data_IF_975270276710
#
_entry.id   IF_975270276710
#
_cell.length_a   1.000
_cell.length_b   1.000
_cell.length_c   1.000
_cell.angle_alpha   90.00
_cell.angle_beta   90.00
_cell.angle_gamma   90.00
#
_symmetry.space_group_name_H-M   'P 1'
#
loop_
_entity.id
_entity.type
_entity.pdbx_description
1 polymer ?
#
# COMPACT_ATOMS: atom_id res chain seq x y z
N UNK A 1 10.01 10.57 10.66
CA UNK A 1 9.99 9.26 9.12
C UNK A 1 10.15 8.31 9.72
N UNK A 2 9.53 7.34 8.98
CA UNK A 2 10.22 5.47 9.10
C UNK A 2 10.60 5.40 7.63
N UNK A 3 12.00 4.53 7.82
CA UNK A 3 12.49 4.50 6.47
C UNK A 3 12.65 2.86 6.47
N UNK A 4 12.84 2.23 5.29
CA UNK A 4 12.95 0.60 5.00
C UNK A 4 14.58 0.84 4.45
N UNK A 5 15.26 -0.01 4.84
CA UNK A 5 16.72 -0.82 3.50
C UNK A 5 16.04 -1.44 2.40
N UNK A 6 16.81 -1.05 1.21
CA UNK A 6 16.23 -1.18 -0.64
C UNK A 6 17.09 -2.15 -0.74
N UNK A 7 16.98 -3.01 -1.51
CA UNK A 7 17.95 -4.02 -2.20
C UNK A 7 19.17 -2.62 -3.05
N UNK A 8 18.94 -1.77 -3.58
CA UNK A 8 19.77 -1.28 -4.07
C UNK A 8 20.19 -0.13 -3.45
N UNK A 9 20.18 0.54 -2.06
CA UNK A 9 20.71 0.96 -1.50
C UNK A 9 22.38 0.96 -0.80
N UNK A 10 22.66 -0.65 -0.97
CA UNK A 10 23.91 -1.14 -0.80
C UNK A 10 24.52 -1.25 -2.37
N UNK A 11 26.03 -1.45 -2.59
CA UNK A 11 26.71 -1.84 -3.57
C UNK A 11 27.63 -3.05 -3.25
N UNK A 12 27.86 -4.32 -4.23
CA UNK A 12 26.86 -4.31 -5.00
C UNK A 12 25.15 -4.75 -5.15
N UNK A 13 24.41 -4.45 -5.79
CA UNK A 13 22.33 -4.70 -5.70
C UNK A 13 22.75 -5.94 -4.78
N UNK A 14 21.55 -6.35 -4.39
CA UNK A 14 21.15 -6.87 -3.07
C UNK A 14 22.25 -7.69 -2.30
N UNK A 15 23.29 -7.01 -1.95
CA UNK A 15 25.03 -6.96 -0.82
C UNK A 15 24.02 -7.42 -0.08
N UNK A 16 23.59 -7.87 1.07
CA UNK A 16 23.01 -7.63 2.49
C UNK A 16 24.41 -8.85 3.23
N UNK A 17 24.85 -8.73 3.99
CA UNK A 17 25.45 -9.56 5.06
C UNK A 17 24.42 -10.09 6.12
N UNK A 18 24.78 -11.23 6.62
CA UNK A 18 23.83 -11.60 7.54
C UNK A 18 24.39 -11.98 8.88
N UNK A 19 24.43 -10.97 9.78
CA UNK A 19 25.17 -11.22 11.12
C UNK A 19 24.17 -11.69 12.03
N UNK A 20 24.63 -11.67 13.44
CA UNK A 20 23.57 -12.11 14.35
C UNK A 20 22.62 -11.36 14.85
N UNK A 21 22.81 -9.93 14.11
CA UNK A 21 21.91 -9.37 14.54
C UNK A 21 22.52 -8.23 15.80
N UNK A 22 23.12 -8.40 17.27
CA UNK A 22 23.84 -8.43 18.04
C UNK A 22 25.03 -7.47 17.87
N UNK A 23 25.87 -7.44 16.67
CA UNK A 23 26.89 -7.18 16.53
C UNK A 23 26.94 -6.16 14.74
N UNK A 24 27.92 -5.22 14.40
CA UNK A 24 27.66 -4.07 13.88
C UNK A 24 27.41 -4.89 11.90
N UNK A 25 26.61 -4.75 11.68
CA UNK A 25 26.22 -5.79 10.26
C UNK A 25 27.33 -4.78 9.48
N UNK A 26 28.45 -5.11 8.45
CA UNK A 26 29.25 -4.49 7.88
C UNK A 26 28.47 -3.85 6.53
N UNK A 27 27.49 -4.28 6.00
CA UNK A 27 26.38 -3.78 5.25
C UNK A 27 25.50 -2.58 5.58
N UNK A 28 25.13 -3.09 6.56
CA UNK A 28 23.71 -1.62 6.97
C UNK A 28 25.19 -0.51 8.16
N UNK A 29 26.08 -0.60 8.47
CA UNK A 29 27.41 0.02 8.73
C UNK A 29 27.59 1.11 7.99
N UNK A 30 27.39 0.66 6.32
CA UNK A 30 28.49 1.31 5.30
C UNK A 30 26.99 2.51 4.76
N UNK A 31 25.73 1.80 5.00
CA UNK A 31 24.91 2.69 4.79
C UNK A 31 24.31 3.99 5.67
N UNK A 32 24.59 3.75 6.97
CA UNK A 32 24.09 4.28 8.24
C UNK A 32 24.50 5.58 7.91
N UNK A 33 25.45 5.76 7.58
CA UNK A 33 25.62 7.55 7.54
C UNK A 33 24.57 8.59 7.14
N UNK A 34 23.79 7.78 6.12
CA UNK A 34 22.47 8.66 5.20
C UNK A 34 21.28 9.01 6.28
N UNK A 35 21.56 7.60 7.84
CA UNK A 35 20.73 8.32 9.21
C UNK A 35 21.05 8.94 10.05
N UNK A 36 22.27 9.27 10.39
CA UNK A 36 22.83 9.97 10.84
C UNK A 36 22.27 11.32 12.07
N UNK A 37 21.85 12.13 10.76
CA UNK A 37 21.18 13.03 11.07
C UNK A 37 19.26 12.68 11.15
N UNK A 38 18.97 11.83 11.21
CA UNK A 38 17.75 11.04 11.05
C UNK A 38 17.45 10.76 12.43
N UNK A 39 18.31 9.74 13.11
CA UNK A 39 18.26 8.83 14.05
C UNK A 39 18.99 8.97 15.68
N UNK A 40 18.10 8.51 16.63
CA UNK A 40 18.85 8.99 18.18
C UNK A 40 19.89 7.94 18.01
N UNK A 41 21.01 8.23 18.97
CA UNK A 41 22.20 7.16 18.98
C UNK A 41 21.67 5.93 18.78
N UNK A 42 21.31 5.19 19.40
CA UNK A 42 20.06 3.92 19.81
C UNK A 42 20.48 3.34 18.91
N UNK A 43 19.38 4.47 18.60
CA UNK A 43 18.70 3.64 16.89
C UNK A 43 19.47 3.82 16.16
N UNK A 44 20.45 4.36 15.83
CA UNK A 44 21.58 4.56 14.45
C UNK A 44 22.17 3.25 15.14
N UNK A 45 22.69 2.96 16.22
CA UNK A 45 23.45 1.91 16.47
C UNK A 45 22.83 0.32 16.35
N UNK A 46 21.43 0.14 16.79
CA UNK A 46 20.18 -0.73 16.26
C UNK A 46 20.29 -0.65 14.85
N UNK A 47 20.18 0.40 14.31
CA UNK A 47 19.84 0.40 12.86
C UNK A 47 21.77 -0.80 12.12
N UNK A 48 22.29 -0.20 12.56
CA UNK A 48 23.87 -0.60 12.15
C UNK A 48 24.04 -2.08 12.39
N UNK A 49 23.30 -2.87 13.67
CA UNK A 49 23.37 -4.27 13.42
C UNK A 49 22.38 -4.83 13.03
N UNK A 50 21.27 -4.09 13.25
CA UNK A 50 19.88 -4.89 12.09
C UNK A 50 19.03 -4.79 11.41
N UNK A 51 18.84 -3.25 11.14
CA UNK A 51 18.16 -2.66 10.12
C UNK A 51 17.01 -2.76 9.97
N UNK A 52 16.08 -3.34 11.45
CA UNK A 52 14.47 -3.37 11.51
C UNK A 52 14.56 -3.01 12.50
N UNK A 53 13.34 -2.10 12.48
CA UNK A 53 12.80 -1.58 13.79
C UNK A 53 11.47 -1.04 14.05
N UNK A 54 10.37 -0.55 15.24
CA UNK A 54 9.49 -0.30 15.31
C UNK A 54 9.43 1.58 15.69
N UNK A 55 8.24 2.16 15.16
CA UNK A 55 7.70 3.46 15.38
C UNK A 55 6.49 3.54 16.19
N UNK A 56 5.93 3.83 17.42
CA UNK A 56 4.86 4.19 17.60
C UNK A 56 4.41 5.78 16.96
N UNK A 57 2.84 5.17 16.37
CA UNK A 57 2.41 6.43 15.68
C UNK A 57 1.37 7.33 16.37
N UNK A 58 0.81 6.11 17.37
CA UNK A 58 0.11 6.76 18.45
C UNK A 58 0.47 5.75 19.64
N UNK A 59 -0.88 6.37 20.96
CA UNK A 59 -1.10 4.87 21.53
C UNK A 59 -1.57 3.87 21.42
N UNK A 60 -2.21 3.26 20.31
CA UNK A 60 -2.79 2.51 19.69
C UNK A 60 -2.33 2.04 18.08
N UNK A 61 -1.46 2.43 17.65
CA UNK A 61 -1.24 2.02 16.31
C UNK A 61 0.70 1.99 16.82
N UNK A 62 0.97 0.96 16.15
CA UNK A 62 2.45 1.10 15.84
C UNK A 62 2.98 0.39 14.44
N UNK A 63 3.91 1.00 13.77
CA UNK A 63 4.47 0.16 12.87
C UNK A 63 5.94 -0.07 12.59
N UNK A 64 5.85 -1.43 12.43
CA UNK A 64 6.80 -2.74 12.38
C UNK A 64 7.73 -2.49 11.05
N UNK A 65 9.04 -2.27 10.67
CA UNK A 65 9.22 -1.63 9.88
C UNK A 65 10.65 -2.62 9.80
N UNK A 66 10.59 -3.73 8.73
CA UNK A 66 11.44 -4.71 8.28
C UNK A 66 12.58 -4.71 7.45
N UNK A 67 13.47 -5.10 7.64
CA UNK A 67 14.71 -5.25 6.75
C UNK A 67 15.04 -6.57 6.12
N UNK A 68 14.29 -6.18 4.70
CA UNK A 68 13.94 -7.09 3.60
C UNK A 68 15.39 -7.69 2.78
N UNK A 69 16.03 -7.39 2.82
CA UNK A 69 17.25 -7.04 1.99
C UNK A 69 17.87 -8.99 2.18
N UNK A 70 18.12 -9.46 4.09
CA UNK A 70 18.33 -11.43 4.24
C UNK A 70 17.57 -12.13 3.23
N UNK A 71 16.15 -11.53 2.96
CA UNK A 71 15.00 -12.98 2.78
C UNK A 71 14.71 -12.84 0.86
N UNK A 72 15.54 -11.88 0.21
CA UNK A 72 15.55 -11.62 -0.86
C UNK A 72 16.02 -12.70 -1.80
N UNK A 73 15.32 -13.25 -3.09
CA UNK A 73 15.72 -14.61 -3.65
C UNK A 73 17.69 -14.46 -3.68
N UNK A 74 17.98 -13.02 -4.64
CA UNK A 74 18.81 -12.44 -5.02
C UNK A 74 19.93 -11.96 -4.27
N UNK A 75 19.67 -12.55 -2.88
CA UNK A 75 20.71 -11.92 -2.13
C UNK A 75 22.09 -12.45 -2.32
N UNK A 76 23.19 -12.04 -2.51
CA UNK A 76 24.44 -12.22 -2.26
C UNK A 76 25.50 -11.76 -1.36
N UNK A 77 25.22 -11.28 -0.50
CA UNK A 77 26.47 -11.02 0.84
C UNK A 77 26.93 -11.63 1.68
N UNK A 78 27.47 -11.53 2.11
CA UNK A 78 28.47 -12.60 3.10
C UNK A 78 27.56 -13.38 4.41
N UNK A 79 27.56 -14.14 4.70
CA UNK A 79 27.05 -14.54 5.74
C UNK A 79 27.88 -15.33 7.26
N UNK A 80 27.71 -15.10 8.04
CA UNK A 80 28.67 -14.83 8.98
C UNK A 80 28.31 -15.63 10.28
N UNK A 81 26.82 -15.69 10.35
CA UNK A 81 26.15 -16.24 11.17
C UNK A 81 25.77 -17.96 10.57
N UNK A 82 25.46 -18.36 12.30
CA UNK A 82 25.21 -20.23 11.56
C UNK A 82 23.05 -20.28 11.75
N UNK A 83 22.49 -18.84 12.12
CA UNK A 83 21.37 -19.18 11.83
C UNK A 83 20.53 -18.77 10.73
N UNK A 84 20.58 -19.44 9.25
CA UNK A 84 20.30 -19.09 8.34
C UNK A 84 18.80 -18.88 8.32
N UNK A 85 18.37 -19.96 9.01
CA UNK A 85 16.79 -19.70 9.42
C UNK A 85 16.01 -18.60 9.73
N UNK A 86 16.66 -17.45 10.44
CA UNK A 86 16.04 -16.37 10.96
C UNK A 86 17.05 -15.57 10.95
N UNK A 87 17.36 -14.67 9.80
CA UNK A 87 18.30 -14.14 9.07
C UNK A 87 18.58 -12.76 10.35
N UNK A 88 19.57 -12.39 10.77
CA UNK A 88 19.60 -11.34 12.23
C UNK A 88 18.31 -10.86 12.91
N UNK A 89 17.96 -12.31 13.73
CA UNK A 89 16.85 -12.75 14.58
C UNK A 89 15.66 -12.15 14.39
N UNK A 90 15.25 -11.27 13.37
CA UNK A 90 14.48 -10.68 12.68
C UNK A 90 12.84 -11.39 12.99
N UNK A 91 12.49 -12.59 12.56
CA UNK A 91 11.27 -13.61 12.87
C UNK A 91 11.34 -13.58 14.32
N UNK A 92 12.06 -13.80 15.23
CA UNK A 92 12.17 -14.07 16.58
C UNK A 92 11.57 -12.39 17.48
N UNK A 93 12.31 -11.54 16.51
CA UNK A 93 11.79 -10.72 17.18
C UNK A 93 10.55 -9.68 16.94
N UNK A 94 10.14 -10.22 15.04
CA UNK A 94 9.27 -9.66 14.95
C UNK A 94 7.60 -10.56 15.77
N UNK A 95 7.69 -11.88 16.06
CA UNK A 95 7.37 -12.89 16.92
C UNK A 95 6.60 -11.95 18.16
N UNK A 96 7.98 -11.69 18.99
CA UNK A 96 8.49 -11.00 20.35
C UNK A 96 7.52 -9.80 20.34
N UNK A 97 7.56 -9.07 19.40
CA UNK A 97 7.07 -7.60 19.55
C UNK A 97 4.94 -7.59 18.97
N UNK A 98 5.08 -8.44 18.16
CA UNK A 98 3.79 -9.09 17.73
C UNK A 98 2.60 -9.37 19.11
N UNK A 99 3.75 -10.38 19.98
CA UNK A 99 2.86 -10.67 21.11
C UNK A 99 2.97 -9.76 22.27
N UNK A 100 4.00 -8.91 22.49
CA UNK A 100 3.97 -7.29 23.18
C UNK A 100 2.73 -6.60 23.15
N UNK A 101 2.74 -6.32 21.07
CA UNK A 101 1.91 -4.94 20.63
C UNK A 101 0.26 -5.60 20.89
N UNK A 102 -0.04 -6.70 21.04
CA UNK A 102 -1.49 -8.00 21.02
C UNK A 102 -1.78 -7.13 22.75
N UNK A 103 -0.51 -8.09 23.84
CA UNK A 103 -0.93 -7.98 24.62
C UNK A 103 -1.00 -6.51 25.39
N UNK A 104 -1.02 -5.54 24.36
CA UNK A 104 -1.20 -4.07 25.17
C UNK A 104 -2.08 -3.79 23.99
N UNK A 105 -3.26 -4.51 23.48
CA UNK A 105 -4.48 -4.12 22.65
C UNK A 105 -3.76 -2.85 21.59
N UNK A 106 -2.46 -2.84 21.15
CA UNK A 106 -2.18 -2.22 20.25
C UNK A 106 -2.27 -2.84 18.78
N UNK A 107 -2.62 -2.09 17.62
CA UNK A 107 -2.75 -2.51 16.09
C UNK A 107 -1.63 -1.77 15.53
N UNK A 108 -1.44 -2.63 13.86
CA UNK A 108 -0.06 -2.89 13.37
C UNK A 108 -0.36 -2.63 11.88
N UNK A 109 0.51 -1.78 11.52
CA UNK A 109 1.11 -2.26 9.73
C UNK A 109 2.94 -2.73 10.08
N UNK A 110 3.02 -3.16 9.14
CA UNK A 110 4.10 -3.77 9.02
C UNK A 110 4.21 -3.28 7.59
N UNK A 111 5.79 -2.75 7.23
CA UNK A 111 6.51 -2.04 6.52
C UNK A 111 7.84 -2.94 5.95
N UNK A 112 7.92 -2.93 4.53
CA UNK A 112 9.38 -3.52 4.32
C UNK A 112 9.36 -2.80 3.20
N UNK A 113 11.14 -2.71 2.37
CA UNK A 113 10.78 -3.07 0.72
C UNK A 113 10.59 -3.99 -0.46
N UNK A 114 11.56 -5.01 -0.03
CA UNK A 114 10.98 -6.45 -0.73
C UNK A 114 9.42 -7.01 -0.22
N UNK A 115 8.51 -7.18 -0.69
CA UNK A 115 7.29 -8.20 -0.41
C UNK A 115 7.93 -9.31 -0.37
N UNK A 116 6.40 -10.33 0.78
CA UNK A 116 7.01 -11.43 0.77
C UNK A 116 6.41 -12.15 0.01
N UNK A 117 6.78 -12.28 -1.37
CA UNK A 117 5.62 -12.85 -2.18
C UNK A 117 6.24 -13.17 -3.84
N UNK A 118 5.74 -13.52 -4.54
CA UNK A 118 6.23 -14.17 -6.09
C UNK A 118 5.62 -12.77 -6.94
N UNK A 119 6.13 -12.32 -7.70
CA UNK A 119 5.91 -11.20 -8.54
C UNK A 119 4.68 -11.84 -9.26
N UNK A 120 3.83 -11.01 -9.52
CA UNK A 120 2.39 -11.75 -10.18
C UNK A 120 2.22 -12.34 -11.18
N UNK A 121 3.08 -11.89 -12.10
CA UNK A 121 3.45 -11.32 -13.31
C UNK A 121 4.29 -12.73 -14.34
N UNK A 122 5.33 -13.10 -13.14
CA UNK A 122 6.62 -13.97 -13.96
C UNK A 122 6.70 -15.26 -13.27
N UNK A 123 6.21 -14.80 -11.84
CA UNK A 123 6.58 -15.83 -10.92
C UNK A 123 7.53 -15.79 -10.12
N UNK A 124 8.24 -14.57 -10.82
CA UNK A 124 9.88 -14.50 -9.81
C UNK A 124 9.59 -14.16 -8.31
N UNK A 125 10.69 -14.96 -7.26
CA UNK A 125 10.55 -15.14 -6.30
C UNK A 125 11.15 -13.48 -5.62
N UNK A 126 11.04 -13.02 -4.43
CA UNK A 126 10.69 -11.72 -4.90
C UNK A 126 11.62 -11.86 -3.52
N UNK A 127 11.11 -12.71 -1.86
CA UNK A 127 11.63 -13.71 -1.25
C UNK A 127 12.00 -15.07 -1.81
N UNK A 128 13.30 -15.53 -0.92
CA UNK A 128 13.12 -16.71 -0.98
C UNK A 128 11.91 -17.55 -0.11
N UNK A 129 11.61 -18.38 -1.30
CA UNK A 129 10.01 -19.41 -0.34
C UNK A 129 9.74 -20.01 0.79
N UNK A 130 11.24 -19.88 1.55
CA UNK A 130 11.20 -21.14 2.66
C UNK A 130 11.17 -19.58 4.07
N UNK A 131 11.36 -18.19 3.78
CA UNK A 131 11.14 -17.28 4.21
C UNK A 131 9.81 -16.95 3.83
N UNK A 132 9.18 -16.65 2.99
CA UNK A 132 7.70 -16.08 2.93
C UNK A 132 6.87 -17.09 3.83
N UNK A 133 7.12 -18.99 3.90
CA UNK A 133 6.50 -19.35 4.55
C UNK A 133 6.73 -19.66 5.78
N UNK A 134 8.04 -19.06 6.61
CA UNK A 134 8.20 -18.43 7.71
C UNK A 134 7.39 -17.12 8.14
N UNK A 135 7.69 -16.26 7.25
CA UNK A 135 6.91 -14.73 7.85
C UNK A 135 5.20 -15.60 7.65
N UNK A 136 4.34 -16.23 6.65
CA UNK A 136 3.35 -16.29 7.27
C UNK A 136 3.27 -16.97 8.07
N UNK A 137 4.04 -17.82 8.88
CA UNK A 137 3.74 -18.61 10.09
C UNK A 137 4.29 -17.82 11.57
N UNK A 138 4.56 -16.66 11.58
CA UNK A 138 5.20 -15.79 12.02
C UNK A 138 4.16 -14.88 12.68
N UNK A 139 3.24 -13.97 11.36
CA UNK A 139 2.21 -13.46 11.50
C UNK A 139 0.90 -14.04 11.89
N UNK A 140 0.81 -15.19 11.28
CA UNK A 140 -1.03 -16.46 11.58
C UNK A 140 -1.47 -16.31 12.90
N UNK A 141 -0.27 -16.17 14.32
CA UNK A 141 -1.21 -16.24 15.29
C UNK A 141 -1.58 -14.54 15.26
N UNK A 142 -1.00 -13.69 14.70
CA UNK A 142 -1.24 -12.60 15.49
C UNK A 142 -2.35 -11.40 14.04
N UNK A 143 -2.77 -12.08 13.33
CA UNK A 143 -3.01 -11.34 11.93
C UNK A 143 -4.71 -10.53 12.57
N UNK A 144 -4.82 -10.82 13.63
CA UNK A 144 -5.91 -9.93 14.23
C UNK A 144 -5.68 -8.61 14.25
N UNK A 145 -4.58 -8.06 14.83
CA UNK A 145 -4.09 -6.71 15.36
C UNK A 145 -3.25 -6.49 13.34
N UNK A 146 -2.69 -7.12 12.69
CA UNK A 146 -2.30 -6.61 11.95
C UNK A 146 -3.33 -5.83 11.27
N UNK A 147 -3.07 -4.61 10.42
CA UNK A 147 -3.95 -3.77 9.84
C UNK A 147 -3.63 -3.73 8.45
N UNK A 148 -2.70 -3.50 8.05
CA UNK A 148 -2.07 -3.16 6.51
C UNK A 148 -0.87 -4.13 6.42
N UNK A 149 -0.01 -4.26 5.73
CA UNK A 149 1.07 -4.49 5.08
C UNK A 149 1.54 -3.87 3.45
N UNK A 150 2.95 -2.47 3.70
CA UNK A 150 2.79 -2.27 2.97
C UNK A 150 4.90 -2.11 2.45
N UNK A 151 4.57 -2.40 1.19
CA UNK A 151 6.04 -2.56 0.34
C UNK A 151 6.25 -1.76 -0.75
N UNK A 152 7.53 -2.13 -1.42
CA UNK A 152 7.68 -0.98 -2.53
C UNK A 152 8.05 -1.93 -2.91
N UNK A 153 9.49 -2.06 -4.18
CA UNK A 153 10.48 -2.91 -4.89
C UNK A 153 9.77 -3.34 -6.56
N UNK A 154 8.64 -3.58 -6.34
CA UNK A 154 8.36 -4.29 -7.41
C UNK A 154 7.71 -3.06 -8.79
N UNK A 155 7.89 -1.85 -8.31
CA UNK A 155 7.67 -0.22 -8.42
C UNK A 155 6.38 -0.07 -9.75
N UNK A 156 5.09 -0.82 -8.63
CA UNK A 156 3.49 -0.95 -9.25
C UNK A 156 3.08 -1.07 -8.06
N UNK A 157 1.77 -0.20 -8.39
CA UNK A 157 0.85 -0.12 -7.31
C UNK A 157 -0.13 -1.58 -7.00
N UNK A 158 0.14 -2.78 -6.77
CA UNK A 158 -0.85 -3.86 -6.58
C UNK A 158 -1.39 -3.47 -4.80
N UNK A 159 -2.78 -4.29 -5.12
CA UNK A 159 -3.28 -5.12 -4.08
C UNK A 159 -3.69 -6.17 -4.20
N UNK A 160 -3.47 -6.51 -2.51
CA UNK A 160 -3.11 -8.01 -2.46
C UNK A 160 -3.93 -8.45 -1.45
N UNK A 161 -5.15 -9.42 -1.58
CA UNK A 161 -5.70 -9.56 -0.25
C UNK A 161 -5.63 -11.59 0.07
N UNK A 162 -4.57 -11.22 0.88
CA UNK A 162 -4.11 -12.59 1.29
C UNK A 162 -5.21 -12.96 2.69
N UNK A 163 -5.76 -14.52 2.81
CA UNK A 163 -6.32 -14.97 3.68
C UNK A 163 -4.70 -15.94 4.23
N UNK A 164 -5.36 -15.29 5.77
CA UNK A 164 -4.70 -16.39 6.90
C UNK A 164 -5.34 -17.21 7.83
N UNK A 165 -5.58 -18.11 7.93
CA UNK A 165 -6.35 -19.12 9.19
C UNK A 165 -7.76 -18.14 8.12
N UNK A 166 -8.86 -17.78 8.79
CA UNK A 166 -10.11 -16.78 8.79
C UNK A 166 -10.05 -15.57 8.66
N UNK A 167 -8.61 -15.31 9.02
CA UNK A 167 -8.74 -13.87 8.45
C UNK A 167 -8.20 -12.95 7.46
N UNK A 168 -8.44 -12.23 6.58
CA UNK A 168 -7.43 -11.19 5.07
C UNK A 168 -6.65 -10.41 5.67
N UNK A 169 -5.71 -10.32 5.18
CA UNK A 169 -4.64 -9.10 5.75
C UNK A 169 -3.95 -8.63 4.62
N UNK A 170 -4.44 -7.47 4.19
CA UNK A 170 -4.30 -6.60 3.13
C UNK A 170 -2.16 -6.58 2.95
N UNK A 171 -1.79 -6.37 1.95
CA UNK A 171 -0.87 -6.89 1.34
C UNK A 171 -0.77 -5.32 0.61
N UNK A 172 0.13 -4.39 -0.08
CA UNK A 172 0.34 -3.02 -0.88
C UNK A 172 1.44 -3.29 -1.33
N UNK A 173 1.51 -3.13 -2.24
CA UNK A 173 3.28 -2.80 -2.94
C UNK A 173 2.83 -1.20 -3.48
N UNK A 174 3.68 -0.56 -3.66
CA UNK A 174 3.86 1.29 -4.14
C UNK A 174 4.33 1.17 -5.54
N UNK A 175 4.02 2.15 -6.35
CA UNK A 175 4.58 2.46 -7.58
C UNK A 175 5.89 3.34 -7.16
N UNK A 176 6.94 3.57 -7.67
CA UNK A 176 7.99 4.23 -7.15
C UNK A 176 7.56 5.68 -8.28
N UNK A 177 8.72 6.77 -7.32
CA UNK A 177 9.15 7.80 -8.21
C UNK A 177 10.35 7.70 -9.35
N UNK A 178 10.64 6.79 -9.36
CA UNK A 178 11.61 6.18 -10.45
C UNK A 178 11.24 5.79 -11.83
N UNK A 179 11.07 6.89 -12.58
CA UNK A 179 10.61 5.80 -14.03
C UNK A 179 11.02 4.86 -14.73
N UNK A 180 12.29 4.61 -14.14
CA UNK A 180 13.62 3.27 -14.49
C UNK A 180 13.29 2.22 -15.05
N UNK A 181 11.59 1.52 -14.51
CA UNK A 181 11.00 0.23 -14.85
C UNK A 181 9.83 0.42 -15.78
N UNK A 182 9.48 1.39 -17.12
CA UNK A 182 8.53 2.17 -17.86
C UNK A 182 7.04 2.16 -16.54
N UNK A 183 7.16 2.59 -15.44
CA UNK A 183 5.75 2.99 -14.72
C UNK A 183 5.99 4.86 -14.97
N UNK A 184 4.92 5.40 -14.94
CA UNK A 184 4.90 6.68 -14.43
C UNK A 184 5.82 7.00 -13.03
N UNK A 185 6.48 8.29 -12.83
CA UNK A 185 6.92 8.57 -11.57
C UNK A 185 5.60 9.02 -10.61
N UNK A 186 5.44 8.14 -9.37
CA UNK A 186 4.45 8.28 -8.71
C UNK A 186 4.22 8.06 -7.03
N UNK A 187 3.86 8.68 -6.05
CA UNK A 187 3.68 8.20 -4.94
C UNK A 187 2.57 8.23 -4.29
N UNK A 188 1.77 7.43 -3.16
CA UNK A 188 0.67 7.42 -2.29
C UNK A 188 0.21 8.26 -1.00
N UNK A 189 -0.99 8.61 -1.25
CA UNK A 189 -1.10 9.34 0.04
C UNK A 189 -2.42 8.13 0.40
N UNK A 190 -2.33 7.63 1.83
CA UNK A 190 -3.51 7.13 2.49
C UNK A 190 -4.64 7.67 3.54
N UNK A 191 -5.21 7.30 3.34
CA UNK A 191 -6.63 7.51 3.87
C UNK A 191 -6.77 6.69 5.45
N UNK A 192 -7.24 6.69 6.80
CA UNK A 192 -7.51 5.53 7.41
C UNK A 192 -8.54 6.37 8.18
N UNK A 193 -9.24 5.28 9.03
CA UNK A 193 -10.02 5.17 10.19
C UNK A 193 -9.45 5.60 11.25
N UNK A 194 -9.38 6.21 11.83
CA UNK A 194 -8.80 6.65 13.86
C UNK A 194 -9.24 5.98 14.69
N UNK A 195 -10.06 5.44 14.91
CA UNK A 195 -10.98 4.32 15.38
C UNK A 195 -10.47 2.71 15.44
N UNK A 196 -10.32 2.44 14.00
CA UNK A 196 -10.36 1.31 13.34
C UNK A 196 -8.73 1.32 12.90
N UNK A 197 -8.50 2.08 12.51
CA UNK A 197 -7.13 2.20 11.82
C UNK A 197 -6.90 1.43 10.63
N UNK A 198 -8.17 0.76 9.87
CA UNK A 198 -8.26 0.43 8.68
C UNK A 198 -8.09 1.34 7.61
N UNK A 199 -7.36 1.09 6.36
CA UNK A 199 -7.35 1.85 5.50
C UNK A 199 -8.84 2.32 4.73
N UNK A 200 -9.18 3.50 4.75
CA UNK A 200 -10.44 4.00 3.62
C UNK A 200 -9.90 3.86 2.48
N UNK A 201 -8.83 4.67 2.19
CA UNK A 201 -8.84 5.33 0.70
C UNK A 201 -7.27 4.97 0.28
N UNK A 202 -6.89 4.38 -0.49
CA UNK A 202 -5.00 5.52 -1.22
C UNK A 202 -5.81 6.59 -2.42
N UNK A 203 -4.67 7.33 -3.05
CA UNK A 203 -4.84 8.42 -3.55
C UNK A 203 -3.37 7.91 -4.57
N UNK A 204 -3.14 7.97 -5.43
CA UNK A 204 -2.09 7.96 -6.38
C UNK A 204 -1.97 9.33 -6.95
N UNK A 205 -0.46 9.92 -6.81
CA UNK A 205 -0.39 11.27 -7.40
C UNK A 205 0.62 10.80 -8.44
N UNK A 206 0.94 11.41 -9.46
CA UNK A 206 1.85 11.02 -10.60
C UNK A 206 2.06 11.98 -11.54
N UNK A 207 3.36 12.02 -11.85
CA UNK A 207 3.62 13.05 -13.37
C UNK A 207 3.68 11.61 -14.20
N UNK A 208 2.71 11.98 -15.54
CA UNK A 208 2.97 11.38 -16.23
C UNK A 208 3.16 11.58 -18.04
N UNK A 209 3.82 12.84 -17.59
CA UNK A 209 4.47 13.59 -19.30
C UNK A 209 5.95 13.65 -19.14
N UNK A 210 6.52 13.64 -19.71
CA UNK A 210 8.05 13.77 -19.90
C UNK A 210 8.18 15.54 -20.10
N UNK A 211 8.86 16.10 -18.97
CA UNK A 211 10.26 15.44 -18.48
C UNK A 211 9.50 15.25 -17.00
N UNK A 212 8.31 14.73 -16.58
CA UNK A 212 7.86 14.37 -15.21
C UNK A 212 7.77 15.75 -13.89
N UNK A 213 7.39 17.05 -14.54
CA UNK A 213 7.57 18.18 -13.82
C UNK A 213 6.43 18.37 -13.29
N UNK A 214 5.03 17.81 -13.73
CA UNK A 214 3.51 18.15 -13.33
C UNK A 214 3.28 17.03 -12.59
N UNK A 215 2.91 17.57 -10.98
CA UNK A 215 2.54 16.26 -10.32
C UNK A 215 1.28 16.94 -10.15
N UNK A 216 0.19 15.56 -10.15
CA UNK A 216 -1.10 15.36 -9.80
C UNK A 216 -2.05 14.55 -9.56
N UNK A 217 -3.13 14.50 -8.70
CA UNK A 217 -3.95 13.47 -8.24
C UNK A 217 -3.93 12.51 -9.66
N UNK A 218 -3.57 10.92 -9.79
CA UNK A 218 -4.34 10.55 -11.39
C UNK A 218 -5.46 9.64 -10.56
N UNK A 219 -5.74 9.04 -9.19
CA UNK A 219 -6.59 8.35 -9.01
C UNK A 219 -6.70 7.74 -7.36
N UNK A 220 -8.14 7.89 -7.32
CA UNK A 220 -8.43 7.01 -6.08
C UNK A 220 -8.33 5.57 -5.97
N UNK A 221 -8.82 5.06 -5.36
CA UNK A 221 -8.21 3.36 -5.11
C UNK A 221 -10.26 2.43 -5.39
N UNK A 222 -11.02 3.24 -4.07
CA UNK A 222 -12.25 3.38 -3.99
C UNK A 222 -12.96 3.39 -5.37
N UNK A 223 -12.94 5.09 -6.11
CA UNK A 223 -13.25 5.11 -7.02
C UNK A 223 -12.97 4.55 -8.46
N UNK A 224 -11.72 4.05 -8.29
CA UNK A 224 -11.41 3.21 -9.10
C UNK A 224 -11.91 1.46 -9.52
N UNK A 225 -12.29 1.06 -8.26
CA UNK A 225 -12.74 0.02 -8.10
C UNK A 225 -14.01 -0.48 -7.81
N UNK A 226 -14.77 0.66 -7.54
CA UNK A 226 -15.92 0.87 -7.08
C UNK A 226 -16.52 0.45 -5.66
N UNK A 227 -15.43 0.71 -4.54
CA UNK A 227 -15.60 0.24 -3.25
C UNK A 227 -15.77 1.42 -2.53
N UNK A 228 -16.28 1.18 -1.24
CA UNK A 228 -17.32 1.96 -0.25
C UNK A 228 -15.74 3.13 0.59
N UNK A 229 -14.89 1.83 1.09
CA UNK A 229 -13.75 1.84 1.72
C UNK A 229 -12.79 0.47 1.75
N UNK A 230 -11.78 0.85 2.07
CA UNK A 230 -10.57 -0.67 2.01
C UNK A 230 -10.58 -1.70 3.57
N UNK A 231 -11.74 -1.95 3.55
CA UNK A 231 -11.51 -2.87 4.78
C UNK A 231 -11.92 -4.02 3.86
N UNK A 232 -11.57 -5.53 4.82
CA UNK A 232 -11.13 -6.35 4.97
C UNK A 232 -12.83 -6.98 4.09
N UNK A 233 -13.80 -6.47 4.11
CA UNK A 233 -14.99 -7.30 3.52
C UNK A 233 -14.86 -6.40 1.78
N UNK A 234 -14.94 -5.81 1.92
CA UNK A 234 -14.56 -4.90 0.56
C UNK A 234 -13.82 -5.23 -0.56
N UNK A 235 -12.83 -5.82 0.20
CA UNK A 235 -11.41 -6.10 -0.30
C UNK A 235 -11.94 -7.96 -0.61
N UNK A 236 -12.41 -8.26 0.24
CA UNK A 236 -12.88 -9.77 -0.03
C UNK A 236 -14.08 -9.68 -1.21
N UNK A 237 -14.71 -8.99 -1.19
CA UNK A 237 -15.63 -9.08 -2.95
C UNK A 237 -15.07 -8.53 -4.06
N UNK A 238 -14.03 -7.19 -3.87
CA UNK A 238 -13.13 -6.93 -4.91
C UNK A 238 -12.40 -8.51 -4.98
N UNK A 239 -11.45 -9.20 -4.51
CA UNK A 239 -11.33 -10.48 -5.13
C UNK A 239 -12.16 -11.33 -5.56
N UNK A 240 -13.30 -11.57 -5.06
CA UNK A 240 -14.49 -12.25 -5.90
C UNK A 240 -14.76 -11.99 -6.85
N UNK A 241 -14.93 -10.36 -7.28
CA UNK A 241 -15.15 -10.58 -8.72
C UNK A 241 -14.29 -10.68 -9.57
N UNK A 242 -12.78 -10.47 -9.29
CA UNK A 242 -11.68 -10.65 -10.21
C UNK A 242 -11.76 -12.56 -10.09
N UNK A 243 -12.06 -13.17 -9.31
CA UNK A 243 -12.50 -14.95 -9.41
C UNK A 243 -13.26 -15.13 -10.02
N UNK A 244 -14.35 -14.20 -10.24
CA UNK A 244 -15.65 -15.11 -11.27
C UNK A 244 -15.15 -14.77 -12.60
N UNK A 245 -14.73 -13.33 -13.42
CA UNK A 245 -14.06 -13.54 -14.51
C UNK A 245 -15.02 -12.26 -14.94
N UNK A 246 -16.04 -12.02 -14.42
CA UNK A 246 -17.14 -11.38 -14.94
C UNK A 246 -16.92 -9.77 -14.88
N UNK A 247 -15.96 -9.60 -14.79
CA UNK A 247 -15.01 -8.14 -14.36
C UNK A 247 -14.08 -7.42 -15.37
N UNK A 248 -14.73 -7.53 -16.74
CA UNK A 248 -13.56 -7.08 -17.73
C UNK A 248 -13.20 -5.71 -17.73
N UNK A 249 -14.21 -4.75 -17.51
CA UNK A 249 -13.72 -3.32 -17.35
C UNK A 249 -12.59 -2.94 -16.07
N UNK A 250 -12.73 -3.96 -14.80
CA UNK A 250 -12.15 -3.90 -14.08
C UNK A 250 -10.76 -4.29 -13.40
N UNK A 251 -10.74 -5.71 -14.52
CA UNK A 251 -8.96 -5.98 -15.44
C UNK A 251 -8.48 -4.87 -15.92
N UNK A 252 -8.81 -4.34 -16.86
CA UNK A 252 -8.37 -2.84 -17.40
C UNK A 252 -8.07 -1.92 -16.36
N UNK A 253 -8.56 -1.43 -15.37
CA UNK A 253 -8.43 -0.29 -15.15
C UNK A 253 -7.15 -1.06 -13.80
N UNK A 254 -7.55 -2.22 -12.83
CA UNK A 254 -6.34 -2.34 -12.56
C UNK A 254 -5.25 -2.27 -13.05
N UNK A 255 -5.14 -2.93 -14.22
CA UNK A 255 -3.39 -3.19 -14.80
C UNK A 255 -2.80 -1.36 -15.15
N UNK A 256 -3.79 -1.05 -15.49
CA UNK A 256 -3.68 0.39 -15.77
C UNK A 256 -3.39 1.09 -14.76
N UNK A 257 -4.01 1.29 -13.40
CA UNK A 257 -3.71 2.13 -12.33
C UNK A 257 -2.35 1.36 -11.60
N UNK A 258 -2.24 -0.26 -11.70
CA UNK A 258 -0.74 -0.56 -11.24
C UNK A 258 0.60 -0.33 -11.55
N UNK A 259 0.58 0.74 -12.79
CA UNK A 259 1.69 1.34 -13.49
C UNK A 259 1.29 2.91 -13.71
N UNK A 260 0.34 3.47 -12.82
CA UNK A 260 0.23 4.98 -12.90
C UNK A 260 0.16 5.41 -14.35
N UNK A 261 -0.78 4.83 -14.76
CA UNK A 261 -0.94 4.78 -16.27
C UNK A 261 0.21 5.00 -17.28
N UNK A 262 0.91 4.44 -17.22
CA UNK A 262 2.29 4.27 -18.19
C UNK A 262 2.19 4.02 -19.15
N UNK A 263 1.84 3.70 -20.51
CA UNK A 263 1.27 3.46 -21.70
C UNK A 263 2.21 1.76 -22.63
N UNK A 264 3.17 2.11 -21.95
CA UNK A 264 4.36 0.37 -22.44
C UNK A 264 3.81 -0.32 -20.92
N UNK A 265 3.57 -0.37 -19.86
CA UNK A 265 3.39 -1.31 -19.31
C UNK A 265 1.44 -1.47 -18.69
N UNK A 266 0.84 -0.68 -19.54
CA UNK A 266 -0.47 -0.92 -18.83
C UNK A 266 -1.53 -1.19 -20.62
N UNK A 267 -0.82 -2.49 -20.96
CA UNK A 267 -1.94 -3.04 -22.22
C UNK A 267 -3.44 -3.40 -21.58
N UNK A 268 -4.20 -3.18 -22.45
CA UNK A 268 -5.48 -3.61 -21.97
C UNK A 268 -5.46 -4.80 -21.52
N UNK A 269 -5.71 -5.15 -20.13
CA UNK A 269 -6.13 -6.65 -20.09
C UNK A 269 -7.30 -7.24 -19.82
N UNK A 270 -7.48 -7.64 -21.08
CA UNK A 270 -8.60 -7.92 -22.08
C UNK A 270 -8.71 -9.71 -22.25
N UNK A 271 -7.33 -10.03 -22.38
CA UNK A 271 -7.36 -11.68 -22.61
C UNK A 271 -7.39 -12.52 -21.04
N UNK A 272 -7.73 -13.77 -21.22
CA UNK A 272 -7.45 -14.68 -20.32
C UNK A 272 -6.89 -15.22 -19.82
N UNK A 273 -5.09 -14.86 -20.11
CA UNK A 273 -3.82 -14.75 -19.36
C UNK A 273 -3.72 -13.46 -18.57
N UNK A 274 -4.42 -12.26 -19.11
CA UNK A 274 -4.37 -11.21 -18.22
C UNK A 274 -5.18 -11.39 -16.94
N UNK A 275 -6.30 -11.64 -17.49
CA UNK A 275 -7.09 -11.84 -16.21
C UNK A 275 -7.01 -12.79 -15.37
N UNK A 276 -6.16 -13.99 -15.42
CA UNK A 276 -5.45 -14.83 -14.62
C UNK A 276 -5.01 -14.55 -14.03
N UNK A 277 -4.05 -13.74 -14.37
CA UNK A 277 -2.50 -13.02 -13.72
C UNK A 277 -2.70 -12.44 -12.34
N UNK A 278 -3.71 -11.76 -12.77
CA UNK A 278 -4.64 -10.80 -11.51
C UNK A 278 -5.02 -11.61 -10.85
N UNK A 279 -6.24 -12.17 -10.89
CA UNK A 279 -7.07 -13.35 -10.24
C UNK A 279 -6.30 -13.71 -9.20
N UNK A 280 -5.10 -14.63 -10.24
CA UNK A 280 -4.40 -15.12 -8.75
C UNK A 280 -3.54 -14.55 -8.47
N UNK A 281 -3.10 -13.26 -7.89
CA UNK A 281 -2.42 -11.82 -7.39
C UNK A 281 -3.16 -12.07 -6.01
N UNK A 282 -4.33 -12.47 -5.94
CA UNK A 282 -5.21 -12.17 -4.67
C UNK A 282 -4.91 -13.84 -4.03
N UNK A 283 -4.27 -14.31 -4.21
CA UNK A 283 -3.76 -15.87 -3.12
C UNK A 283 -2.25 -15.91 -3.16
N UNK A 284 -2.27 -16.09 -2.03
CA UNK A 284 -0.36 -16.09 -1.22
C UNK A 284 0.26 -17.32 -1.47
N UNK A 285 0.54 -17.69 -2.79
CA UNK A 285 1.50 -18.46 -3.25
C UNK A 285 3.36 -18.29 -2.58
N UNK A 286 3.35 -19.53 -2.63
CA UNK A 286 4.91 -19.53 -1.95
C UNK A 286 6.10 -20.23 -2.30
N UNK A 287 5.37 -20.68 -3.68
CA UNK A 287 6.03 -21.68 -4.84
C UNK A 287 5.47 -21.41 -6.25
N UNK A 288 6.05 -21.58 -7.03
CA UNK A 288 6.00 -20.83 -8.51
C UNK A 288 5.21 -21.54 -8.76
N UNK A 289 5.38 -23.10 -8.85
CA UNK A 289 4.50 -24.21 -9.16
C UNK A 289 3.07 -23.97 -9.04
N UNK A 290 2.80 -23.55 -7.53
CA UNK A 290 1.14 -23.40 -6.77
C UNK A 290 0.82 -21.57 -8.11
N UNK A 291 1.17 -20.86 -8.12
CA UNK A 291 1.25 -19.95 -8.96
C UNK A 291 0.79 -20.40 -10.60
N UNK A 292 1.45 -20.73 -10.82
CA UNK A 292 1.73 -21.37 -12.46
C UNK A 292 0.31 -22.50 -12.64
N UNK A 293 0.14 -23.11 -11.58
CA UNK A 293 -0.87 -24.09 -11.79
C UNK A 293 -2.59 -23.26 -11.64
N UNK A 294 -2.56 -22.16 -10.78
CA UNK A 294 -3.36 -20.93 -10.30
C UNK A 294 -3.64 -20.49 -11.70
N UNK A 295 -2.59 -19.60 -12.50
CA UNK A 295 -2.95 -19.05 -13.22
C UNK A 295 -3.09 -19.33 -14.81
N UNK A 296 -2.86 -20.71 -14.67
CA UNK A 296 -2.87 -22.36 -16.41
C UNK A 296 -4.29 -21.97 -15.88
N UNK A 297 -5.04 -22.78 -14.59
CA UNK A 297 -5.94 -23.31 -14.67
C UNK A 297 -7.23 -21.89 -14.61
N UNK A 298 -6.78 -20.88 -14.32
CA UNK A 298 -7.83 -19.50 -14.80
C UNK A 298 -8.11 -19.33 -15.95
N UNK A 299 -6.87 -19.25 -16.78
CA UNK A 299 -6.86 -18.77 -18.20
C UNK A 299 -7.36 -19.59 -18.76
N UNK A 300 -6.98 -21.23 -18.63
CA UNK A 300 -8.26 -21.90 -19.63
C UNK A 300 -9.48 -21.68 -18.89
N UNK A 301 -9.97 -21.57 -18.07
CA UNK A 301 -11.35 -21.79 -17.46
C UNK A 301 -12.11 -20.10 -18.13
N UNK A 302 -11.28 -18.75 -18.66
CA UNK A 302 -11.53 -18.02 -19.20
C UNK A 302 -11.77 -18.14 -20.49
N UNK A 303 -10.80 -19.08 -21.44
CA UNK A 303 -10.90 -19.40 -22.46
C UNK A 303 -12.13 -20.17 -23.14
N UNK A 304 -12.25 -21.07 -22.36
CA UNK A 304 -13.65 -22.08 -22.41
C UNK A 304 -14.81 -21.20 -21.81
N UNK A 305 -14.63 -20.33 -21.60
CA UNK A 305 -16.06 -19.25 -21.57
C UNK A 305 -16.02 -17.97 -22.55
N UNK A 306 -15.11 -18.24 -23.71
CA UNK A 306 -15.18 -17.76 -25.00
C UNK A 306 -13.85 -16.53 -24.86
N UNK A 307 -13.35 -16.27 -23.74
CA UNK A 307 -12.56 -15.10 -23.83
C UNK A 307 -10.97 -15.52 -24.64
N UNK A 308 -10.83 -14.17 -25.50
CA UNK A 308 -9.17 -14.77 -26.37
C UNK A 308 -8.20 -15.05 -25.00
N UNK A 309 -7.95 -16.41 -25.86
CA UNK A 309 -6.38 -16.53 -24.59
C UNK A 309 -5.49 -15.49 -24.52
N UNK A 310 -4.97 -14.75 -25.69
CA UNK A 310 -3.71 -13.62 -25.37
C UNK A 310 -2.99 -13.88 -25.74
N UNK A 311 -1.71 -13.20 -24.87
CA UNK A 311 -0.46 -14.01 -24.80
C UNK A 311 0.06 -15.01 -23.85
N UNK A 312 1.48 -15.57 -24.22
CA UNK A 312 1.64 -16.75 -23.50
C UNK A 312 1.93 -16.21 -21.63
N UNK A 313 1.40 -17.31 -20.78
CA UNK A 313 2.14 -16.72 -19.22
C UNK A 313 3.50 -16.96 -18.96
N UNK A 314 3.61 -15.69 -18.97
CA UNK A 314 5.45 -15.84 -18.53
C UNK A 314 5.97 -16.44 -17.59
N UNK A 315 5.04 -16.74 -16.87
CA UNK A 315 5.70 -17.95 -15.48
C UNK A 315 6.25 -19.17 -15.81
N UNK A 316 5.18 -19.78 -17.11
CA UNK A 316 5.94 -20.85 -17.87
C UNK A 316 7.01 -20.91 -18.38
N UNK A 317 7.83 -19.56 -18.97
CA UNK A 317 8.82 -19.73 -19.76
C UNK A 317 9.65 -19.18 -18.38
N UNK A 318 9.59 -19.14 -17.12
CA UNK A 318 10.53 -18.78 -16.44
C UNK A 318 10.66 -20.20 -15.41
N UNK A 319 9.25 -20.81 -15.32
CA UNK A 319 9.81 -22.30 -15.03
C UNK A 319 10.46 -23.53 -16.46
N UNK A 320 10.21 -22.91 -17.36
CA UNK A 320 11.01 -23.95 -18.72
C UNK A 320 12.73 -23.56 -17.98
N UNK A 321 13.34 -22.27 -18.33
CA UNK A 321 14.30 -21.81 -18.14
C UNK A 321 14.86 -22.53 -16.77
N UNK A 322 14.20 -22.59 -15.89
CA UNK A 322 14.74 -23.14 -14.52
C UNK A 322 14.92 -24.32 -14.80
N UNK A 323 13.88 -25.09 -14.74
CA UNK A 323 14.37 -27.07 -15.25
C UNK A 323 15.59 -26.97 -16.35
N UNK A 324 15.45 -25.77 -17.28
CA UNK A 324 16.84 -26.30 -18.35
C UNK A 324 18.19 -25.89 -17.38
N UNK A 325 17.72 -25.20 -16.22
CA UNK A 325 18.84 -24.70 -15.95
C UNK A 325 19.71 -25.86 -14.65
N UNK A 326 18.70 -26.63 -14.28
CA UNK A 326 18.59 -27.69 -13.48
C UNK A 326 18.87 -28.78 -14.23
N UNK A 327 18.82 -28.92 -15.63
CA UNK A 327 19.29 -29.96 -16.30
C UNK A 327 20.54 -29.92 -16.70
N UNK A 328 21.29 -28.64 -17.00
CA UNK A 328 22.82 -28.78 -17.05
C UNK A 328 23.25 -28.37 -18.39
N UNK A 329 22.78 -27.29 -18.87
CA UNK A 329 23.11 -27.33 -20.06
C UNK A 329 23.95 -25.94 -20.22
N UNK A 330 25.30 -25.72 -20.24
CA UNK A 330 25.90 -24.93 -20.54
C UNK A 330 25.93 -23.50 -21.29
N UNK A 331 25.38 -23.76 -22.39
CA UNK A 331 25.36 -22.94 -23.60
C UNK A 331 24.69 -21.50 -23.58
N UNK A 332 23.58 -21.10 -22.60
CA UNK A 332 22.71 -20.07 -22.53
C UNK A 332 22.95 -19.29 -21.34
N UNK A 333 23.30 -18.97 -20.48
CA UNK A 333 23.52 -17.53 -19.56
C UNK A 333 24.67 -16.49 -20.13
N UNK A 334 23.41 -15.65 -21.17
CA UNK A 334 24.12 -14.38 -21.08
C UNK A 334 22.42 -13.39 -21.70
N UNK A 335 22.09 -12.30 -20.84
CA UNK A 335 21.66 -10.82 -20.74
C UNK A 335 20.13 -10.81 -20.98
N UNK A 336 19.79 -10.06 -19.43
CA UNK A 336 18.78 -9.52 -19.90
C UNK A 336 18.66 -8.38 -18.78
N UNK A 337 19.35 -6.95 -19.40
CA UNK A 337 20.13 -6.62 -18.77
C UNK A 337 19.77 -4.88 -19.94
N UNK A 338 18.60 -4.28 -19.69
CA UNK A 338 17.92 -3.01 -19.96
C UNK A 338 19.28 -1.83 -20.71
N UNK A 339 19.22 -1.21 -22.15
CA UNK A 339 20.51 -0.24 -22.25
C UNK A 339 20.06 1.10 -21.29
N UNK A 340 20.71 2.03 -20.87
CA UNK A 340 20.82 3.28 -20.31
C UNK A 340 20.99 4.19 -21.60
N UNK A 341 20.16 5.09 -21.05
CA UNK A 341 20.81 6.61 -21.76
C UNK A 341 20.13 7.51 -20.94
N UNK A 342 21.01 8.59 -20.74
CA UNK A 342 21.24 9.82 -19.51
C UNK A 342 20.51 10.76 -20.71
N UNK A 343 19.40 11.87 -20.15
CA UNK A 343 19.54 13.30 -20.42
C UNK A 343 19.50 14.12 -19.28
N UNK A 344 19.98 15.32 -19.21
CA UNK A 344 19.89 16.51 -17.80
C UNK A 344 18.56 17.28 -18.14
N UNK A 345 18.09 17.67 -17.52
CA UNK A 345 16.88 18.91 -17.23
C UNK A 345 17.58 19.98 -16.22
N UNK A 346 17.30 20.85 -16.86
CA UNK A 346 17.46 22.28 -15.88
C UNK A 346 16.77 22.71 -15.61
N UNK A 347 16.12 23.38 -14.06
CA UNK A 347 14.69 23.34 -13.50
C UNK A 347 14.26 24.97 -13.98
N UNK A 348 12.57 24.79 -13.22
CA UNK A 348 12.24 25.58 -12.08
C UNK A 348 10.70 25.54 -11.84
N UNK A 349 10.33 25.00 -10.27
CA UNK A 349 9.81 25.88 -9.32
C UNK A 349 8.40 26.11 -9.71
N UNK A 350 6.81 25.79 -9.01
CA UNK A 350 6.76 26.02 -7.61
C UNK A 350 5.34 25.94 -7.52
N UNK A 351 4.83 24.99 -6.45
CA UNK A 351 3.59 24.37 -5.78
C UNK A 351 2.57 25.71 -5.20
N UNK A 352 0.94 25.38 -5.12
CA UNK A 352 0.69 25.82 -4.23
C UNK A 352 -1.04 24.74 -3.31
N UNK A 353 -1.10 25.11 -2.23
CA UNK A 353 -1.57 23.76 -1.71
C UNK A 353 -3.50 24.14 -1.03
N UNK A 354 -3.73 23.16 -0.72
CA UNK A 354 -5.07 23.18 0.10
C UNK A 354 -5.37 22.12 0.68
N UNK A 355 -5.66 22.57 2.09
CA UNK A 355 -6.62 21.58 3.07
C UNK A 355 -7.47 21.09 3.25
N UNK A 356 -8.37 19.82 3.53
CA UNK A 356 -7.93 19.31 5.21
C UNK A 356 -8.43 17.65 5.24
N UNK A 357 -7.45 16.72 5.28
CA UNK A 357 -7.58 15.18 5.39
C UNK A 357 -6.31 14.86 5.96
N UNK A 358 -6.38 14.12 7.18
CA UNK A 358 -5.41 13.57 8.16
C UNK A 358 -4.51 12.95 7.37
N UNK A 359 -3.58 13.40 6.66
CA UNK A 359 -2.74 12.42 5.08
C UNK A 359 -1.14 12.35 6.47
N UNK A 360 -0.57 10.66 6.46
CA UNK A 360 0.86 10.90 7.21
C UNK A 360 1.65 11.76 6.28
N UNK A 361 2.04 13.00 6.95
CA UNK A 361 3.63 13.28 6.80
C UNK A 361 3.99 13.91 7.69
N UNK A 362 5.29 13.83 7.80
CA UNK A 362 5.90 14.24 9.66
C UNK A 362 7.50 15.08 8.56
N UNK A 363 8.01 15.84 9.33
CA UNK A 363 8.39 16.62 7.91
C UNK A 363 10.38 16.45 7.90
N UNK A 364 10.58 16.70 6.86
CA UNK A 364 12.20 17.09 6.47
C UNK A 364 12.04 18.44 6.37
N UNK A 365 12.35 19.53 7.31
CA UNK A 365 12.30 20.45 7.25
C UNK A 365 12.99 21.19 5.95
N UNK A 366 12.20 21.97 5.26
CA UNK A 366 12.62 23.21 4.61
C UNK A 366 11.60 24.04 4.23
N UNK A 367 12.06 25.19 3.80
CA UNK A 367 10.88 26.55 4.28
C UNK A 367 10.57 26.99 3.30
N UNK A 368 9.48 26.23 2.53
CA UNK A 368 8.11 27.03 1.72
C UNK A 368 7.78 28.27 1.29
N UNK A 369 8.16 28.86 0.98
CA UNK A 369 7.68 30.55 0.23
C UNK A 369 7.04 31.24 0.76
N UNK A 370 8.16 32.47 1.40
CA UNK A 370 7.21 33.28 1.92
C UNK A 370 7.13 34.16 0.41
N UNK A 371 5.42 34.41 0.66
CA UNK A 371 4.50 35.40 0.22
C UNK A 371 3.30 34.88 -0.01
N UNK A 372 2.38 35.67 0.38
CA UNK A 372 0.90 35.60 0.66
C UNK A 372 0.33 36.28 -1.21
N UNK A 373 -0.26 34.82 -1.95
CA UNK A 373 -1.63 35.87 -2.14
C UNK A 373 -2.61 36.38 -1.81
N UNK A 374 -3.17 37.56 -2.16
CA UNK A 374 -4.32 37.95 -1.79
C UNK A 374 -5.88 37.61 -1.57
N UNK A 375 -6.21 37.42 -0.46
CA UNK A 375 -7.66 36.64 -0.36
C UNK A 375 -8.60 37.52 -1.41
N UNK A 376 -9.77 37.24 -1.90
CA UNK A 376 -10.95 37.46 -2.34
C UNK A 376 -11.97 36.26 -2.53
N UNK A 377 -12.59 36.10 -0.79
CA UNK A 377 -13.78 35.88 -0.97
C UNK A 377 -14.67 36.88 0.12
N UNK A 378 -15.83 37.43 -0.27
CA UNK A 378 -16.77 37.37 0.31
C UNK A 378 -18.17 36.85 -0.68
N UNK A 379 -19.00 36.38 -0.05
CA UNK A 379 -20.63 36.32 -0.85
C UNK A 379 -20.93 34.74 -0.33
N UNK A 380 -20.42 33.81 0.29
CA UNK A 380 -21.54 32.95 0.59
C UNK A 380 -21.87 32.90 2.01
N UNK A 381 -21.51 33.71 3.27
CA UNK A 381 -22.59 33.69 4.51
C UNK A 381 -23.65 34.69 4.33
N UNK A 382 -23.32 36.04 3.86
CA UNK A 382 -24.29 37.05 3.65
C UNK A 382 -25.91 36.92 2.72
N UNK A 383 -25.58 35.44 1.91
CA UNK A 383 -26.73 35.19 1.29
C UNK A 383 -27.63 34.49 2.03
N UNK A 384 -27.10 33.78 2.41
CA UNK A 384 -27.83 32.68 3.55
C UNK A 384 -28.68 33.34 4.85
N UNK A 385 -27.23 34.51 5.40
CA UNK A 385 -28.29 35.50 6.10
C UNK A 385 -29.54 36.31 5.76
N UNK A 386 -29.47 37.23 4.99
CA UNK A 386 -30.67 37.44 3.92
C UNK A 386 -31.68 36.79 3.40
N UNK A 387 -31.62 35.40 3.08
CA UNK A 387 -32.77 34.57 2.38
C UNK A 387 -33.25 34.35 4.21
N UNK A 388 -32.61 34.29 4.95
CA UNK A 388 -33.39 33.46 6.64
C UNK A 388 -34.18 35.05 7.00
N UNK A 389 -34.10 36.48 6.73
CA UNK A 389 -34.23 37.73 6.91
C UNK A 389 -35.66 37.65 5.96
N UNK A 390 -35.57 37.57 4.90
CA UNK A 390 -36.61 37.47 3.85
C UNK A 390 -37.81 36.81 4.20
N UNK A 391 -37.36 35.41 4.49
CA UNK A 391 -38.43 34.50 4.81
C UNK A 391 -39.34 34.26 6.08
N UNK A 392 -38.06 35.35 7.16
CA UNK A 392 -38.63 35.38 8.90
C UNK A 392 -40.00 36.91 8.39
N UNK A 393 -39.69 37.25 7.55
CA UNK A 393 -41.01 38.83 6.88
C UNK A 393 -41.77 38.83 6.63
N UNK A 394 -41.63 37.37 5.53
CA UNK A 394 -42.71 36.88 4.48
C UNK A 394 -44.20 35.92 5.59
N UNK A 395 -43.14 35.03 6.43
CA UNK A 395 -43.98 34.47 7.70
C UNK A 395 -44.34 35.24 8.54
N UNK A 396 -44.01 36.71 8.58
CA UNK A 396 -44.69 37.88 9.71
C UNK A 396 -45.96 38.42 8.94
N UNK A 397 -45.96 38.71 7.53
CA UNK A 397 -46.74 39.21 6.85
C UNK A 397 -47.93 38.00 7.00
N UNK A 398 -47.42 37.09 6.45
CA UNK A 398 -48.45 35.58 6.24
C UNK A 398 -49.29 35.40 7.77
N UNK A 399 -48.67 35.51 9.09
CA UNK A 399 -49.32 35.43 9.95
C UNK A 399 -50.06 37.00 10.39
N UNK A 400 -50.18 37.83 9.90
CA UNK A 400 -50.55 39.18 10.13
C UNK A 400 -51.66 39.25 9.42
N UNK A 401 -51.59 38.73 7.99
CA UNK A 401 -52.63 39.38 6.70
C UNK A 401 -53.71 38.39 6.65
N UNK A 402 -52.93 37.26 6.63
CA UNK A 402 -53.88 35.87 6.50
C UNK A 402 -54.37 34.94 7.77
N UNK A 403 -53.89 35.09 8.91
CA UNK A 403 -53.84 34.22 10.43
C UNK A 403 -52.83 32.95 10.42
N UNK A 404 -51.96 32.70 9.49
CA UNK A 404 -51.30 31.93 9.39
C UNK A 404 -50.30 31.93 10.69
N UNK A 405 -50.21 31.01 11.45
CA UNK A 405 -49.43 30.65 12.57
C UNK A 405 -48.22 29.81 12.05
N UNK A 406 -47.25 29.76 12.02
CA UNK A 406 -46.26 28.87 12.15
C UNK A 406 -45.53 28.62 13.55
N UNK A 407 -45.22 27.28 13.38
CA UNK A 407 -44.55 26.41 14.90
C UNK A 407 -43.27 26.17 14.07
N UNK A 408 -41.78 26.07 14.37
CA UNK A 408 -40.54 25.71 13.88
C UNK A 408 -40.94 24.55 15.33
N UNK A 409 -40.24 23.18 15.31
CA UNK A 409 -39.94 22.07 15.42
C UNK A 409 -38.29 22.19 15.60
N UNK A 410 -37.56 22.57 16.69
CA UNK A 410 -36.25 22.03 16.64
C UNK A 410 -35.81 20.60 16.64
N UNK A 411 -35.58 19.91 15.36
CA UNK A 411 -35.11 18.51 15.31
C UNK A 411 -33.35 18.38 16.33
N UNK A 412 -33.67 18.17 17.28
CA UNK A 412 -32.23 17.68 17.94
C UNK A 412 -32.48 16.32 17.87
N UNK A 413 -31.56 15.70 16.74
CA UNK A 413 -31.69 13.90 16.85
C UNK A 413 -30.65 13.28 17.72
N UNK A 414 -31.19 12.85 18.90
CA UNK A 414 -30.20 12.17 19.99
C UNK A 414 -30.74 11.51 21.05
N UNK A 415 -30.46 10.35 20.97
CA UNK A 415 -30.92 9.51 22.56
C UNK A 415 -32.15 9.12 22.34
N UNK A 416 -32.84 8.20 22.42
CA UNK A 416 -33.65 7.43 23.45
C UNK A 416 -33.21 6.49 24.38
N UNK A 417 -33.16 6.86 25.76
CA UNK A 417 -33.66 5.68 26.87
C UNK A 417 -34.50 6.44 28.15
N UNK A 418 -35.38 5.89 28.22
CA UNK A 418 -35.80 5.39 29.57
C UNK A 418 -36.75 6.37 30.38
N UNK A 419 -37.67 5.88 30.93
CA UNK A 419 -38.88 5.82 31.82
C UNK A 419 -39.03 7.22 32.48
N UNK A 420 -40.91 7.60 32.00
CA UNK A 420 -41.97 8.31 32.59
C UNK A 420 -41.77 7.41 34.12
N UNK A 421 -41.58 8.49 35.53
CA UNK A 421 -42.37 8.15 36.54
C UNK A 421 -43.19 9.51 36.84
N UNK A 422 -44.04 9.52 36.76
CA UNK A 422 -45.37 10.26 37.34
C UNK A 422 -45.45 10.17 38.88
N UNK A 423 -45.14 11.54 39.39
CA UNK A 423 -45.54 11.76 40.71
C UNK A 423 -46.82 12.47 41.04
N UNK A 424 -47.91 11.52 41.46
CA UNK A 424 -48.94 12.11 41.87
C UNK A 424 -48.53 13.38 43.40
N UNK A 425 -48.68 14.53 43.29
CA UNK A 425 -49.11 15.04 44.38
C UNK A 425 -50.58 15.18 45.10
N UNK A 426 -51.18 15.06 46.44
CA UNK A 426 -52.03 14.86 47.15
C UNK A 426 -52.83 16.38 47.50
N UNK A 427 -53.86 16.85 48.04
CA UNK A 427 -54.69 16.41 47.86
C UNK A 427 -56.11 15.79 47.17
#
# INVERSE_FOLDING_TARGET
>A
MTTTVGNADVSPNYYMAITNGDTINPTLSEISQAWETLLEPVQLNDFRNKGYTLRDIDERLTVLILNTGPYAKNRNGESTNIRLEDPLGQFEWLTTQLKQLESQNRLVYICGHIPPMLHMTDGQYQWKGKYIEMYKAVIAPFVAIIKAQIFGHVHAHEMHLFQLKNVFVPLYTVGAISPKYWNNPSFVVWEYDKGTYEFLDYHVYASTELPFEKWGHLFSATESFGLTNLSSDQLRALSARFKSGNADKLYGIYQKNRYAHAPTKSPECKDAACQAVVACSFEWHTNIYELAECQTKKAKALEDKGLERGGDLRILGVIKSMMESESGDPSKTADVLHPKRDLEVDGSLRLMDVTRVSRVLDPAMETGLAEKPASNIPSTCATAFLAFLLLATIMRVLDKVFGIKFRWRRLVKGTETEKSRVMKLAP
#
